data_IF_309240579030
#
_entry.id   IF_309240579030
#
_cell.length_a   1.000
_cell.length_b   1.000
_cell.length_c   1.000
_cell.angle_alpha   90.00
_cell.angle_beta   90.00
_cell.angle_gamma   90.00
#
_symmetry.space_group_name_H-M   'P 1'
#
loop_
_entity.id
_entity.type
_entity.pdbx_description
1 polymer ?
#
# COMPACT_ATOMS: atom_id res chain seq x y z
N UNK A 1 6.59 -2.40 51.31
CA UNK A 1 6.67 -1.59 50.00
C UNK A 1 6.91 -2.34 48.62
N UNK A 2 5.80 -1.98 48.22
CA UNK A 2 5.46 -2.48 47.07
C UNK A 2 6.45 -1.74 46.01
N UNK A 3 7.13 -2.37 45.30
CA UNK A 3 8.12 -2.01 44.21
C UNK A 3 6.98 -1.74 42.91
N UNK A 4 6.71 -0.19 42.35
CA UNK A 4 5.71 0.22 41.15
C UNK A 4 6.78 0.02 39.99
N UNK A 5 6.79 -1.41 39.47
CA UNK A 5 7.48 -1.25 38.21
C UNK A 5 6.50 -0.58 37.32
N UNK A 6 7.55 0.64 37.26
CA UNK A 6 7.46 1.54 36.26
C UNK A 6 7.68 0.86 34.76
N UNK A 7 6.42 0.41 34.22
CA UNK A 7 6.84 -0.21 33.12
C UNK A 7 7.37 0.99 32.32
N UNK A 8 8.65 0.78 31.68
CA UNK A 8 8.98 1.42 30.49
C UNK A 8 8.26 2.27 29.38
N UNK A 9 7.66 2.81 29.11
CA UNK A 9 6.78 3.45 28.43
C UNK A 9 7.60 3.43 26.82
N UNK A 10 7.08 2.77 26.04
CA UNK A 10 7.23 2.20 24.81
C UNK A 10 7.98 3.35 23.68
N UNK A 11 8.62 3.68 23.77
CA UNK A 11 8.79 4.62 22.72
C UNK A 11 9.64 4.88 21.31
N UNK A 12 9.04 4.71 20.12
CA UNK A 12 9.86 4.45 18.85
C UNK A 12 9.79 5.73 17.51
N UNK A 13 10.70 5.78 17.35
CA UNK A 13 11.21 6.71 15.99
C UNK A 13 10.71 5.81 14.91
N UNK A 14 9.94 6.57 14.17
CA UNK A 14 9.21 6.21 12.76
C UNK A 14 9.83 7.25 11.72
N UNK A 15 10.34 6.77 10.55
CA UNK A 15 10.70 7.75 9.89
C UNK A 15 10.12 7.36 8.54
N UNK A 16 8.85 8.57 8.28
CA UNK A 16 8.21 8.46 7.13
C UNK A 16 9.09 8.93 5.60
N UNK A 17 8.77 8.37 4.67
CA UNK A 17 9.55 8.86 3.47
C UNK A 17 8.70 9.68 2.98
N UNK A 18 7.64 10.47 3.29
CA UNK A 18 6.40 10.84 3.16
C UNK A 18 5.71 11.69 3.92
N UNK A 19 4.95 12.41 4.34
CA UNK A 19 3.80 13.01 4.99
C UNK A 19 3.03 12.15 4.56
N UNK A 20 2.56 11.34 5.90
CA UNK A 20 1.29 10.16 6.04
C UNK A 20 0.12 10.27 5.84
N UNK A 21 -0.09 11.77 6.07
CA UNK A 21 -1.88 12.40 5.63
C UNK A 21 -1.86 13.32 4.62
N UNK A 22 -3.08 13.38 3.99
CA UNK A 22 -4.20 12.39 3.51
C UNK A 22 -3.63 11.37 3.25
N UNK A 23 -4.26 9.76 3.72
CA UNK A 23 -3.48 8.81 3.19
C UNK A 23 -4.44 8.58 2.31
N UNK A 24 -3.50 8.79 1.36
CA UNK A 24 -4.26 8.50 -0.31
C UNK A 24 -3.73 8.05 -1.29
N UNK A 25 -2.94 6.90 -0.68
CA UNK A 25 -2.15 6.11 -1.83
C UNK A 25 -1.34 4.81 -0.80
N UNK A 26 -0.98 3.95 -1.40
CA UNK A 26 -0.23 2.78 -0.77
C UNK A 26 0.39 2.91 0.65
N UNK A 27 1.09 3.66 -0.24
CA UNK A 27 2.81 3.24 0.93
C UNK A 27 2.09 4.62 2.25
N UNK A 28 1.48 5.58 2.09
CA UNK A 28 1.39 6.75 3.11
C UNK A 28 -0.08 5.86 4.28
N UNK A 29 -1.11 5.06 3.18
CA UNK A 29 -2.10 4.66 4.33
C UNK A 29 -1.23 3.33 5.29
N UNK A 30 -0.19 2.43 4.52
CA UNK A 30 0.04 1.62 5.34
C UNK A 30 0.83 2.30 6.32
N UNK A 31 1.62 3.43 6.60
CA UNK A 31 2.46 4.50 7.73
C UNK A 31 1.28 4.94 8.18
N UNK A 32 0.05 5.57 7.90
CA UNK A 32 -0.21 6.60 8.91
C UNK A 32 -1.58 5.53 9.43
N UNK A 33 -2.27 4.36 8.92
CA UNK A 33 -2.97 3.37 10.02
C UNK A 33 -1.72 2.55 10.62
N UNK A 34 -0.84 2.33 10.39
CA UNK A 34 0.17 1.45 11.64
C UNK A 34 0.12 2.69 12.27
N UNK A 35 0.72 4.04 12.53
CA UNK A 35 0.88 4.90 13.16
C UNK A 35 -0.28 5.20 14.23
N UNK A 36 -1.32 5.01 13.96
CA UNK A 36 -2.67 4.72 14.61
C UNK A 36 -2.55 3.60 15.33
N UNK A 37 -2.60 2.46 14.87
CA UNK A 37 -2.29 1.24 15.62
C UNK A 37 -1.61 0.96 16.88
N UNK A 38 -0.17 1.28 16.72
CA UNK A 38 1.02 1.52 17.55
C UNK A 38 0.31 2.45 18.73
N UNK A 39 -0.35 4.07 18.24
CA UNK A 39 -0.36 4.73 19.71
C UNK A 39 -1.12 4.30 20.11
N UNK A 40 -2.26 3.61 19.91
CA UNK A 40 -3.50 2.73 20.43
C UNK A 40 -2.94 1.32 21.18
N UNK A 41 -1.72 1.22 20.62
CA UNK A 41 -1.58 0.00 21.34
C UNK A 41 -0.26 0.54 22.51
N UNK A 42 -0.46 1.90 22.74
CA UNK A 42 0.20 2.58 23.85
C UNK A 42 1.44 2.81 23.29
N UNK A 43 2.24 2.53 22.21
CA UNK A 43 3.22 3.44 21.79
C UNK A 43 3.17 4.62 21.28
N UNK A 44 4.48 5.69 22.65
CA UNK A 44 5.11 6.83 22.28
C UNK A 44 5.82 6.78 21.13
N UNK A 45 5.52 7.05 19.74
CA UNK A 45 5.60 7.40 18.50
C UNK A 45 6.23 8.89 18.33
N UNK A 46 7.27 8.63 17.94
CA UNK A 46 8.25 9.81 17.72
C UNK A 46 8.36 10.29 16.12
N UNK A 47 7.26 11.00 15.34
CA UNK A 47 7.31 10.67 14.16
C UNK A 47 8.46 11.83 13.26
N UNK A 48 9.11 11.45 11.96
CA UNK A 48 10.25 12.05 11.35
C UNK A 48 9.51 12.27 9.54
N UNK A 49 8.94 13.12 9.52
CA UNK A 49 8.15 12.93 7.86
C UNK A 49 9.20 14.35 6.72
N UNK A 50 9.46 13.34 5.94
CA UNK A 50 9.86 14.36 4.92
C UNK A 50 8.72 14.86 3.53
N UNK A 51 8.76 15.92 3.93
CA UNK A 51 7.96 16.86 2.79
C UNK A 51 8.28 17.36 2.04
N UNK A 52 7.59 17.61 0.54
CA UNK A 52 7.90 17.54 -0.39
C UNK A 52 6.40 18.31 -1.38
N UNK A 53 5.26 18.50 -0.35
CA UNK A 53 4.27 19.36 -1.01
C UNK A 53 3.04 18.86 -0.05
N UNK A 54 3.04 18.43 1.13
CA UNK A 54 1.89 17.93 1.89
C UNK A 54 1.60 19.08 2.84
N UNK A 55 2.50 19.64 3.48
CA UNK A 55 2.33 20.07 4.43
C UNK A 55 2.35 19.86 5.79
N UNK A 56 2.77 20.33 7.07
CA UNK A 56 1.99 19.80 8.26
C UNK A 56 0.59 19.67 8.12
N UNK A 57 0.18 18.65 9.19
CA UNK A 57 -0.71 17.77 9.29
C UNK A 57 -1.20 17.50 11.10
N UNK A 58 -2.38 18.07 10.73
CA UNK A 58 -2.87 18.44 12.61
C UNK A 58 -3.29 17.28 12.87
N UNK A 59 -4.01 15.97 12.58
CA UNK A 59 -4.20 14.72 12.40
C UNK A 59 -2.70 14.07 12.97
N UNK A 60 -1.50 14.38 12.62
CA UNK A 60 -0.74 13.90 13.40
C UNK A 60 0.44 14.44 14.82
N UNK A 61 -0.23 15.38 15.65
CA UNK A 61 -0.23 16.15 16.77
C UNK A 61 -0.60 14.56 17.77
N UNK A 62 -1.34 13.80 17.26
CA UNK A 62 -1.69 12.39 18.32
C UNK A 62 -0.39 11.65 18.30
N UNK A 63 0.85 11.64 17.36
CA UNK A 63 2.24 11.14 18.02
C UNK A 63 2.81 12.00 19.01
N UNK A 64 3.16 11.27 19.71
CA UNK A 64 3.89 11.88 20.76
C UNK A 64 4.87 13.01 20.71
N UNK A 65 5.66 13.09 19.38
CA UNK A 65 6.38 14.06 18.91
C UNK A 65 6.12 14.38 17.21
N UNK A 66 6.45 15.00 16.59
CA UNK A 66 6.19 14.99 15.04
C UNK A 66 7.05 15.98 14.48
N UNK A 67 8.05 15.73 13.68
CA UNK A 67 9.35 16.70 12.77
C UNK A 67 8.92 16.87 11.27
N UNK A 68 9.31 17.35 10.98
CA UNK A 68 9.37 17.67 8.96
C UNK A 68 10.69 18.04 9.04
N UNK A 69 11.22 17.11 7.81
CA UNK A 69 12.47 17.36 7.04
C UNK A 69 12.32 17.76 5.54
N UNK A 70 12.86 18.72 5.15
CA UNK A 70 12.53 18.88 3.93
C UNK A 70 13.48 17.90 2.45
N UNK A 71 12.42 17.13 1.88
CA UNK A 71 13.00 16.07 0.73
C UNK A 71 14.08 17.06 -0.03
N UNK A 72 15.35 16.57 -0.31
CA UNK A 72 16.06 17.18 -1.08
C UNK A 72 15.82 16.61 -2.79
N UNK A 73 15.29 17.27 -3.42
CA UNK A 73 14.55 16.82 -4.55
C UNK A 73 15.25 17.50 -5.74
N UNK A 74 16.96 17.72 -5.60
CA UNK A 74 17.52 18.52 -6.45
C UNK A 74 18.23 17.43 -7.60
N UNK A 75 18.23 17.93 -8.88
CA UNK A 75 19.12 16.91 -10.16
C UNK A 75 20.16 16.50 -9.12
N UNK A 76 21.33 17.38 -8.50
CA UNK A 76 22.39 16.38 -8.23
C UNK A 76 22.29 15.33 -7.63
N UNK A 77 20.92 15.26 -6.90
CA UNK A 77 20.64 13.80 -5.96
C UNK A 77 20.31 12.71 -6.88
N UNK A 78 20.26 12.47 -7.98
CA UNK A 78 19.86 11.99 -8.94
C UNK A 78 21.17 11.57 -9.91
N UNK A 79 22.26 12.38 -10.06
CA UNK A 79 23.56 11.92 -10.24
C UNK A 79 24.24 10.71 -9.55
N UNK A 80 24.08 10.73 -8.37
CA UNK A 80 24.47 9.75 -7.49
C UNK A 80 24.70 8.39 -7.80
N UNK A 81 25.65 7.49 -7.46
CA UNK A 81 25.47 6.21 -6.95
C UNK A 81 24.69 5.44 -5.99
N UNK A 82 23.99 6.34 -4.86
CA UNK A 82 23.22 5.98 -4.24
C UNK A 82 22.01 6.35 -4.55
N UNK A 83 20.37 5.11 -4.75
CA UNK A 83 20.02 5.56 -4.84
C UNK A 83 18.94 6.96 -5.28
N UNK A 84 18.17 7.31 -5.67
CA UNK A 84 17.15 8.99 -5.87
C UNK A 84 16.38 9.16 -4.82
N UNK A 85 15.45 8.16 -4.82
CA UNK A 85 14.96 7.61 -3.64
C UNK A 85 15.66 7.53 -2.00
N UNK A 86 16.65 7.38 -1.48
CA UNK A 86 17.39 7.35 -0.66
C UNK A 86 17.77 8.63 -0.58
N UNK A 87 18.93 9.19 -1.22
CA UNK A 87 19.68 10.33 -1.07
C UNK A 87 18.85 11.23 -1.09
N UNK A 88 17.70 11.48 -1.63
CA UNK A 88 16.97 12.99 -1.67
C UNK A 88 16.08 12.74 -0.67
N UNK A 89 16.49 11.88 0.85
CA UNK A 89 16.00 11.86 2.00
C UNK A 89 17.07 11.80 3.12
N UNK A 90 18.25 12.52 2.86
CA UNK A 90 19.82 12.33 3.64
C UNK A 90 19.27 13.51 4.62
N UNK A 91 19.39 13.54 5.92
CA UNK A 91 19.01 14.80 6.40
C UNK A 91 20.11 14.79 7.84
N UNK A 92 21.31 15.44 8.27
CA UNK A 92 21.69 15.90 8.90
C UNK A 92 21.03 16.27 9.93
N UNK A 93 19.66 17.00 10.28
CA UNK A 93 18.82 17.28 11.42
C UNK A 93 18.08 16.57 11.79
N UNK A 94 17.78 15.28 10.76
CA UNK A 94 17.62 13.85 10.99
C UNK A 94 17.87 12.91 12.28
N UNK A 95 19.35 12.84 11.63
CA UNK A 95 20.22 12.15 12.60
C UNK A 95 20.71 13.02 13.88
N UNK A 96 20.82 14.37 13.89
CA UNK A 96 20.73 15.15 15.16
C UNK A 96 19.66 15.05 16.13
N UNK A 97 18.52 14.58 15.67
CA UNK A 97 17.33 14.41 16.50
C UNK A 97 17.27 13.26 16.88
N UNK A 98 17.74 11.98 16.45
CA UNK A 98 17.67 10.45 17.00
C UNK A 98 18.75 10.41 17.57
N UNK A 99 19.99 11.36 17.62
CA UNK A 99 20.67 11.25 18.82
C UNK A 99 21.20 11.56 20.03
N UNK A 100 19.31 12.18 20.15
CA UNK A 100 19.01 12.78 21.80
C UNK A 100 18.43 11.95 22.37
N UNK A 101 18.29 10.62 21.77
CA UNK A 101 17.94 9.60 22.88
C UNK A 101 18.60 7.78 22.53
N UNK A 102 17.92 6.90 22.96
CA UNK A 102 18.10 5.80 22.77
C UNK A 102 17.17 4.88 22.48
N UNK A 103 15.90 5.37 21.81
CA UNK A 103 14.88 4.94 21.13
C UNK A 103 14.91 3.85 20.14
N UNK A 104 14.27 2.74 19.80
CA UNK A 104 14.69 2.07 18.44
C UNK A 104 13.70 3.07 17.59
N UNK A 105 14.50 2.27 16.36
CA UNK A 105 14.25 3.85 14.89
C UNK A 105 13.43 2.41 13.69
N UNK A 106 12.38 2.78 13.40
CA UNK A 106 11.77 2.23 11.98
C UNK A 106 12.04 2.82 10.83
N UNK A 107 12.55 2.84 10.15
CA UNK A 107 12.58 2.90 8.77
C UNK A 107 11.41 2.85 7.72
N UNK A 108 10.87 3.60 6.88
CA UNK A 108 9.62 3.58 6.51
C UNK A 108 10.39 2.97 4.67
N UNK A 109 10.17 2.20 4.18
CA UNK A 109 10.93 1.36 3.06
C UNK A 109 12.19 1.78 2.92
N UNK A 110 12.74 1.30 2.41
CA UNK A 110 14.34 1.67 1.35
C UNK A 110 14.84 3.08 1.62
N UNK A 111 13.87 3.73 1.42
CA UNK A 111 13.74 5.27 1.11
C UNK A 111 14.23 6.13 2.21
N UNK A 112 14.49 5.61 4.06
CA UNK A 112 14.72 6.14 4.45
C UNK A 112 15.50 5.02 5.20
N UNK A 113 16.02 4.39 4.69
CA UNK A 113 17.25 4.01 5.20
C UNK A 113 18.56 4.12 5.21
N UNK A 114 19.06 5.34 4.80
CA UNK A 114 20.38 6.38 4.61
C UNK A 114 21.31 6.13 6.17
N UNK A 115 20.02 6.26 7.32
CA UNK A 115 20.47 6.26 8.82
C UNK A 115 21.25 5.33 9.01
N UNK A 116 21.28 3.96 8.72
CA UNK A 116 22.02 3.03 8.09
C UNK A 116 23.35 2.60 8.10
N UNK A 117 23.56 4.01 7.33
CA UNK A 117 24.70 4.20 7.03
C UNK A 117 25.63 5.45 8.36
N UNK A 118 25.22 5.45 9.34
CA UNK A 118 25.78 6.91 9.88
C UNK A 118 26.27 5.69 10.74
N UNK A 119 27.36 6.34 10.94
CA UNK A 119 28.15 5.27 12.31
C UNK A 119 27.96 6.05 13.68
N UNK A 120 27.27 6.93 13.85
CA UNK A 120 26.70 7.41 14.71
C UNK A 120 25.78 6.75 15.52
N UNK A 121 25.29 6.21 14.41
CA UNK A 121 23.76 5.19 14.69
C UNK A 121 24.01 4.26 15.16
N UNK A 122 25.03 3.23 14.76
CA UNK A 122 25.86 1.89 14.80
C UNK A 122 25.30 1.03 15.67
N UNK A 123 25.12 1.54 16.70
CA UNK A 123 24.60 0.91 18.36
C UNK A 123 23.28 0.75 18.45
N UNK A 124 21.98 1.61 17.52
CA UNK A 124 21.26 1.82 17.45
C UNK A 124 20.11 0.08 17.08
N UNK A 125 19.11 0.03 17.73
CA UNK A 125 17.90 -1.03 17.05
C UNK A 125 17.58 -0.25 15.74
N UNK A 126 17.70 -0.67 14.58
CA UNK A 126 17.21 0.18 13.35
C UNK A 126 16.39 -0.89 12.84
N UNK A 127 15.01 -0.94 12.78
CA UNK A 127 14.05 -2.25 12.17
C UNK A 127 14.02 -1.01 10.40
N UNK A 128 13.53 -2.45 9.67
CA UNK A 128 13.06 -1.54 7.90
C UNK A 128 11.51 -2.41 8.06
N UNK A 129 10.45 -1.39 7.57
CA UNK A 129 9.34 -1.66 7.12
C UNK A 129 9.63 -1.62 5.76
N UNK A 130 9.34 -2.64 4.83
CA UNK A 130 9.72 -2.99 3.52
C UNK A 130 8.01 -3.15 3.07
N UNK A 131 8.07 -2.07 2.65
CA UNK A 131 7.31 -2.01 0.98
C UNK A 131 6.82 -2.80 -0.12
N UNK A 132 8.02 -3.24 -1.13
CA UNK A 132 8.63 -3.71 -1.64
C UNK A 132 9.54 -4.41 -1.81
N UNK A 133 10.27 -4.96 -2.39
CA UNK A 133 11.23 -5.45 -3.19
C UNK A 133 11.63 -4.25 -4.38
N UNK A 134 12.30 -3.08 -3.46
CA UNK A 134 12.48 -2.03 -4.71
C UNK A 134 13.06 -2.32 -5.67
N UNK A 135 13.77 -2.80 -6.00
CA UNK A 135 14.72 -2.86 -7.49
C UNK A 135 13.75 -3.56 -8.67
N UNK A 136 13.12 -4.68 -8.09
CA UNK A 136 11.89 -5.34 -8.70
C UNK A 136 10.98 -4.01 -9.64
N UNK A 137 10.56 -3.40 -8.09
CA UNK A 137 9.56 -2.60 -8.54
C UNK A 137 9.91 -1.69 -9.78
N UNK A 138 11.03 -0.68 -9.70
CA UNK A 138 11.79 -0.03 -10.43
C UNK A 138 12.23 -0.58 -12.05
N UNK A 139 12.04 -2.15 -11.92
CA UNK A 139 12.01 -2.70 -13.12
C UNK A 139 11.05 -2.83 -13.81
N UNK A 140 10.25 -3.07 -12.92
CA UNK A 140 8.53 -3.29 -13.78
C UNK A 140 7.91 -1.86 -13.96
N UNK A 141 8.29 -0.64 -13.17
CA UNK A 141 8.28 0.39 -13.60
C UNK A 141 8.72 1.20 -15.23
N UNK A 142 9.64 1.06 -15.30
CA UNK A 142 10.80 0.83 -16.76
C UNK A 142 9.91 -0.32 -17.81
N UNK A 143 9.86 -1.02 -17.29
CA UNK A 143 9.15 -2.14 -18.76
C UNK A 143 7.86 -1.81 -19.36
N UNK A 144 7.04 -1.33 -18.21
CA UNK A 144 5.95 -0.54 -18.62
C UNK A 144 5.95 0.82 -19.48
N UNK A 145 6.92 1.68 -19.30
CA UNK A 145 7.01 2.85 -19.41
C UNK A 145 7.52 3.44 -20.80
N UNK A 146 6.87 3.71 -21.81
CA UNK A 146 7.01 4.05 -23.34
C UNK A 146 8.18 5.23 -23.93
N UNK A 147 8.30 6.44 -23.18
CA UNK A 147 9.42 7.07 -22.98
C UNK A 147 10.53 6.55 -22.85
N UNK A 148 11.65 6.34 -23.95
CA UNK A 148 13.09 5.52 -23.20
C UNK A 148 13.76 6.61 -22.65
N UNK A 149 13.65 7.57 -22.21
CA UNK A 149 14.93 8.54 -21.80
C UNK A 149 13.66 8.14 -19.87
N UNK A 150 12.82 8.16 -19.52
CA UNK A 150 12.16 7.77 -18.42
C UNK A 150 12.51 6.21 -18.42
N UNK A 151 12.44 5.27 -19.08
CA UNK A 151 12.50 3.86 -19.09
C UNK A 151 14.00 3.50 -18.95
N UNK A 152 14.97 4.24 -19.03
CA UNK A 152 16.71 4.32 -19.12
C UNK A 152 16.83 4.52 -17.43
N UNK A 153 16.02 6.02 -17.22
CA UNK A 153 16.16 6.29 -15.67
C UNK A 153 15.57 4.98 -14.36
N UNK A 154 14.50 4.66 -15.03
CA UNK A 154 14.26 3.29 -13.75
C UNK A 154 15.05 1.92 -14.19
N UNK A 155 15.58 1.56 -14.75
CA UNK A 155 15.99 0.64 -15.27
C UNK A 155 17.89 0.95 -14.25
N UNK A 156 17.91 2.33 -14.65
CA UNK A 156 19.60 2.60 -14.19
C UNK A 156 18.82 2.78 -12.20
N UNK A 157 17.83 3.46 -11.93
CA UNK A 157 18.11 3.47 -10.26
C UNK A 157 17.33 1.81 -9.71
N UNK A 158 16.79 1.20 -10.38
CA UNK A 158 16.74 -0.74 -10.07
C UNK A 158 18.34 -1.17 -10.19
N UNK A 159 18.84 -0.73 -10.94
CA UNK A 159 20.13 -1.20 -11.22
C UNK A 159 20.94 -0.59 -9.43
N UNK A 160 20.63 1.13 -8.99
CA UNK A 160 21.28 1.35 -8.20
C UNK A 160 20.50 0.65 -6.45
N UNK A 161 19.47 0.51 -6.54
CA UNK A 161 18.70 -0.07 -5.74
C UNK A 161 19.07 -1.50 -5.22
N UNK A 162 19.36 -2.49 -6.47
CA UNK A 162 19.43 -3.67 -5.91
C UNK A 162 21.07 -3.94 -5.66
N UNK A 163 21.84 -3.11 -5.52
CA UNK A 163 23.38 -2.57 -5.37
C UNK A 163 23.20 -2.50 -3.86
N UNK A 164 22.57 -1.20 -3.47
CA UNK A 164 21.97 -0.44 -1.92
C UNK A 164 21.29 -1.68 -0.91
N UNK A 165 20.55 -2.33 -1.48
CA UNK A 165 19.72 -3.08 -1.20
C UNK A 165 20.65 -4.02 0.25
N UNK A 166 22.02 -4.35 -0.11
CA UNK A 166 22.69 -4.85 1.12
C UNK A 166 22.88 -4.17 2.70
N UNK A 167 22.27 -2.88 2.41
CA UNK A 167 22.48 -1.92 3.77
C UNK A 167 21.37 -2.88 4.80
N UNK A 168 20.50 -3.31 4.69
CA UNK A 168 19.38 -4.11 5.14
C UNK A 168 19.85 -5.10 5.69
N UNK A 169 21.25 -5.42 5.46
CA UNK A 169 21.69 -6.51 6.80
C UNK A 169 22.46 -5.92 8.39
N UNK A 170 22.56 -4.42 7.73
CA UNK A 170 23.00 -3.43 9.28
C UNK A 170 21.11 -3.38 10.15
N UNK A 171 20.47 -3.92 9.59
CA UNK A 171 18.61 -3.67 10.05
C UNK A 171 19.09 -4.95 11.10
N UNK A 172 18.28 -4.38 12.62
CA UNK A 172 17.69 -5.16 12.99
C UNK A 172 16.84 -6.49 13.03
N UNK A 173 15.97 -5.53 12.58
CA UNK A 173 14.69 -6.58 11.60
C UNK A 173 14.06 -6.29 10.67
N UNK A 174 13.47 -6.56 9.75
CA UNK A 174 12.60 -6.39 8.29
C UNK A 174 10.91 -6.95 8.73
N UNK A 175 10.38 -6.04 8.83
CA UNK A 175 9.30 -5.96 8.69
C UNK A 175 8.25 -6.12 7.12
N UNK A 176 8.34 -7.38 6.41
CA UNK A 176 7.69 -7.41 4.67
C UNK A 176 6.57 -7.21 4.82
N UNK A 177 5.92 -7.01 3.96
CA UNK A 177 4.26 -6.24 3.59
C UNK A 177 3.85 -7.21 2.98
N UNK A 178 4.46 -8.48 2.27
CA UNK A 178 3.74 -9.72 1.86
C UNK A 178 4.43 -10.75 1.58
N UNK A 179 3.87 -12.27 1.81
CA UNK A 179 4.71 -13.45 1.97
C UNK A 179 5.94 -13.23 0.53
N UNK A 180 5.29 -12.80 -0.51
CA UNK A 180 6.53 -12.77 -1.81
C UNK A 180 7.57 -12.22 -0.70
N UNK A 181 7.76 -11.07 -0.31
CA UNK A 181 8.64 -9.70 0.00
C UNK A 181 9.35 -10.93 0.89
N UNK A 182 8.54 -11.30 2.24
CA UNK A 182 8.88 -11.93 3.38
C UNK A 182 9.80 -13.40 2.85
N UNK A 183 9.32 -13.94 2.01
CA UNK A 183 10.13 -14.85 1.18
C UNK A 183 11.76 -14.50 0.51
N UNK A 184 11.39 -13.30 0.08
CA UNK A 184 12.36 -12.53 -0.74
C UNK A 184 13.78 -12.20 0.24
N UNK A 185 13.43 -11.65 1.02
CA UNK A 185 14.05 -11.16 2.18
C UNK A 185 15.10 -11.91 3.30
N UNK A 186 14.24 -13.11 3.25
CA UNK A 186 14.31 -14.08 4.39
C UNK A 186 15.42 -14.94 3.97
N UNK A 187 15.37 -15.02 2.22
CA UNK A 187 16.94 -15.70 1.67
C UNK A 187 18.26 -15.24 1.33
N UNK A 188 18.35 -13.56 1.98
CA UNK A 188 19.38 -12.25 2.11
C UNK A 188 20.05 -12.24 3.62
N UNK A 189 18.37 -12.17 4.23
CA UNK A 189 18.66 -11.34 5.87
C UNK A 189 18.13 -12.24 6.79
N UNK A 190 18.62 -11.78 7.95
CA UNK A 190 18.00 -12.25 9.10
C UNK A 190 17.04 -11.17 9.74
N UNK A 191 16.01 -12.07 10.59
CA UNK A 191 15.08 -11.47 11.44
C UNK A 191 13.54 -10.83 10.45
N UNK A 192 13.61 -11.59 9.44
CA UNK A 192 12.34 -10.89 8.57
C UNK A 192 11.24 -11.54 9.57
N UNK A 193 10.18 -10.97 9.37
CA UNK A 193 8.64 -10.83 10.04
C UNK A 193 7.89 -10.32 9.23
N UNK A 194 6.77 -11.51 8.89
CA UNK A 194 5.68 -10.76 7.74
C UNK A 194 5.01 -10.40 8.46
N UNK A 195 4.43 -8.86 8.28
CA UNK A 195 3.05 -8.02 9.09
C UNK A 195 2.56 -7.44 7.88
N UNK A 196 1.24 -8.11 7.28
CA UNK A 196 0.54 -7.13 5.96
C UNK A 196 0.63 -5.86 6.04
N UNK A 197 -0.22 -5.36 5.53
CA UNK A 197 -0.47 -3.88 5.26
C UNK A 197 -1.54 -3.82 5.85
N UNK A 198 -1.25 -2.16 6.60
CA UNK A 198 -2.49 -1.90 7.43
C UNK A 198 -3.56 -0.92 6.84
N UNK A 199 -4.55 -0.69 7.11
CA UNK A 199 -5.82 -0.28 5.88
C UNK A 199 -7.10 0.72 6.89
N UNK A 200 -7.83 0.90 6.38
CA UNK A 200 -8.79 1.50 6.88
C UNK A 200 -9.63 1.05 7.71
N UNK A 201 -9.95 0.02 7.36
CA UNK A 201 -11.08 -0.90 7.98
C UNK A 201 -10.87 -2.19 8.89
N UNK A 202 -11.48 -2.14 9.70
CA UNK A 202 -11.38 -2.53 11.02
C UNK A 202 -12.20 -3.86 10.65
N UNK A 203 -13.45 -4.20 10.07
CA UNK A 203 -13.86 -5.36 9.64
C UNK A 203 -14.52 -5.18 8.46
N UNK A 204 -15.32 -5.72 7.93
CA UNK A 204 -16.02 -6.52 6.56
C UNK A 204 -17.97 -5.61 6.95
N UNK A 205 -18.24 -4.64 6.08
CA UNK A 205 -18.80 -3.64 6.12
C UNK A 205 -20.11 -4.13 4.83
N UNK A 206 -19.58 -5.40 4.07
CA UNK A 206 -20.24 -5.57 3.00
C UNK A 206 -22.12 -5.95 3.40
N UNK A 207 -22.53 -5.52 2.37
CA UNK A 207 -24.32 -5.51 2.01
C UNK A 207 -24.27 -7.02 1.59
N UNK A 208 -25.39 -7.96 2.54
CA UNK A 208 -26.59 -9.05 1.59
C UNK A 208 -27.19 -8.56 0.15
N UNK A 209 -27.61 -9.63 0.08
CA UNK A 209 -28.43 -9.34 -1.37
C UNK A 209 -27.83 -9.14 -2.85
N UNK A 210 -28.30 -8.43 -3.78
CA UNK A 210 -28.03 -8.08 -5.17
C UNK A 210 -27.46 -6.61 -5.07
N UNK A 211 -26.60 -6.14 -5.73
CA UNK A 211 -26.49 -5.12 -6.31
C UNK A 211 -26.93 -5.33 -7.75
N UNK A 212 -26.62 -3.92 -8.54
CA UNK A 212 -27.43 -3.78 -9.76
C UNK A 212 -26.25 -3.54 -10.64
N UNK A 213 -25.56 -3.33 -10.78
CA UNK A 213 -23.96 -3.15 -11.62
C UNK A 213 -22.51 -3.65 -11.26
N UNK A 214 -21.69 -3.60 -12.13
CA UNK A 214 -19.88 -4.23 -12.21
C UNK A 214 -19.38 -3.06 -12.11
N UNK A 215 -18.65 -2.83 -11.21
CA UNK A 215 -17.85 -1.56 -10.47
C UNK A 215 -16.12 -1.77 -10.90
N UNK A 216 -15.37 -1.64 -11.16
CA UNK A 216 -13.97 -1.16 -11.60
C UNK A 216 -13.40 0.26 -10.88
N UNK A 217 -12.75 0.09 -10.64
CA UNK A 217 -12.31 1.29 -9.38
C UNK A 217 -10.89 1.61 -9.73
N UNK A 218 -10.34 2.75 -9.31
CA UNK A 218 -8.91 2.94 -8.99
C UNK A 218 -8.54 4.40 -9.13
N UNK A 219 -7.32 4.91 -8.69
CA UNK A 219 -6.57 6.08 -9.11
C UNK A 219 -6.25 6.55 -10.55
N UNK A 220 -7.07 6.94 -11.94
CA UNK A 220 -6.98 6.86 -12.97
C UNK A 220 -6.05 7.50 -13.95
N UNK A 221 -5.09 8.60 -12.54
CA UNK A 221 -4.48 9.14 -13.05
C UNK A 221 -2.75 8.68 -13.44
N UNK A 222 -3.21 7.43 -12.74
CA UNK A 222 -1.94 6.29 -12.99
C UNK A 222 -2.41 5.46 -13.84
N UNK A 223 -1.42 4.95 -14.57
CA UNK A 223 -1.43 4.81 -16.34
C UNK A 223 -1.90 3.58 -16.06
N UNK A 224 -1.33 2.46 -15.10
CA UNK A 224 -2.08 1.32 -15.07
C UNK A 224 -2.98 1.33 -15.08
N UNK A 225 -3.67 1.64 -14.25
CA UNK A 225 -5.21 1.79 -13.58
C UNK A 225 -5.94 2.54 -14.76
N UNK A 226 -5.22 3.54 -15.68
CA UNK A 226 -6.33 3.58 -16.68
C UNK A 226 -5.99 2.75 -17.64
N UNK A 227 -5.18 2.14 -17.92
CA UNK A 227 -4.63 1.23 -18.90
C UNK A 227 -5.82 -0.23 -18.99
N UNK A 228 -5.88 -0.51 -17.40
CA UNK A 228 -6.98 -1.81 -16.95
C UNK A 228 -8.63 -0.83 -17.28
N UNK A 229 -8.41 -0.27 -16.85
CA UNK A 229 -9.83 0.39 -17.08
C UNK A 229 -10.75 0.13 -18.47
N UNK A 230 -9.57 0.94 -19.74
CA UNK A 230 -9.55 0.32 -21.14
C UNK A 230 -9.91 -0.56 -21.12
N UNK A 231 -8.88 -1.20 -21.08
CA UNK A 231 -8.91 -2.63 -21.17
C UNK A 231 -9.96 -3.60 -20.87
N UNK A 232 -10.70 -3.33 -19.68
CA UNK A 232 -12.12 -3.69 -19.62
C UNK A 232 -13.17 -3.23 -19.94
N UNK A 233 -12.99 -1.74 -20.24
CA UNK A 233 -14.34 -1.07 -20.94
C UNK A 233 -14.57 -2.21 -22.72
N UNK A 234 -13.58 -2.26 -23.65
CA UNK A 234 -13.46 -2.53 -24.87
C UNK A 234 -12.93 -4.47 -24.47
N UNK A 235 -13.01 -4.80 -23.80
CA UNK A 235 -12.91 -6.99 -23.75
C UNK A 235 -13.80 -7.21 -23.25
N UNK A 236 -14.36 -6.76 -22.08
CA UNK A 236 -15.29 -7.10 -21.21
C UNK A 236 -16.93 -6.41 -20.99
N UNK A 237 -16.61 -4.89 -20.74
CA UNK A 237 -17.69 -4.16 -20.84
C UNK A 237 -18.38 -3.99 -21.88
N UNK A 238 -17.95 -3.78 -22.87
CA UNK A 238 -18.64 -4.14 -24.09
C UNK A 238 -19.34 -5.24 -24.51
N UNK A 239 -18.74 -6.08 -24.12
CA UNK A 239 -20.06 -7.57 -24.10
C UNK A 239 -21.01 -7.56 -23.13
N UNK A 240 -21.18 -7.12 -22.28
CA UNK A 240 -22.50 -6.90 -21.57
C UNK A 240 -23.82 -6.31 -21.70
N UNK A 241 -24.35 -6.52 -21.37
CA UNK A 241 -25.95 -5.86 -21.43
C UNK A 241 -26.58 -5.03 -20.08
N UNK A 242 -25.25 -5.09 -18.91
CA UNK A 242 -25.53 -4.96 -17.77
C UNK A 242 -25.08 -3.92 -17.36
N UNK A 243 -25.49 -3.07 -16.44
CA UNK A 243 -24.49 -1.76 -15.97
C UNK A 243 -23.38 -1.84 -15.73
N UNK A 244 -22.52 -1.13 -16.07
CA UNK A 244 -21.10 -0.82 -15.53
C UNK A 244 -20.52 0.19 -15.45
N UNK A 245 -19.78 0.21 -14.33
CA UNK A 245 -19.38 1.55 -13.40
C UNK A 245 -17.76 1.59 -13.66
N UNK A 246 -17.41 2.67 -14.07
CA UNK A 246 -15.97 2.85 -14.17
C UNK A 246 -15.33 4.59 -12.91
N UNK A 247 -14.90 4.01 -11.97
CA UNK A 247 -15.11 5.29 -11.02
C UNK A 247 -13.50 5.13 -10.56
N UNK A 248 -12.89 6.64 -10.78
CA UNK A 248 -11.53 7.12 -9.57
C UNK A 248 -11.26 8.34 -10.28
N UNK A 249 -10.34 8.62 -9.65
CA UNK A 249 -9.43 10.20 -9.63
C UNK A 249 -8.83 10.24 -11.07
N UNK A 250 -9.19 11.47 -11.72
CA UNK A 250 -8.57 12.31 -12.62
C UNK A 250 -8.30 11.07 -13.91
N UNK A 251 -9.69 11.09 -14.18
CA UNK A 251 -9.51 10.14 -15.54
C UNK A 251 -8.98 10.98 -16.95
N UNK A 252 -8.38 10.64 -17.88
CA UNK A 252 -8.12 10.99 -19.27
C UNK A 252 -9.62 11.61 -20.13
N UNK A 253 -9.72 12.17 -20.33
CA UNK A 253 -10.58 13.06 -21.37
C UNK A 253 -10.45 11.70 -22.70
N UNK A 254 -9.26 10.80 -22.90
CA UNK A 254 -9.53 9.90 -23.57
C UNK A 254 -10.36 8.87 -23.26
N UNK A 255 -10.23 8.20 -21.79
CA UNK A 255 -10.77 7.27 -21.39
C UNK A 255 -12.56 7.86 -21.16
N UNK A 256 -12.96 8.86 -20.45
CA UNK A 256 -14.15 9.54 -20.81
C UNK A 256 -14.93 9.09 -21.82
N UNK A 257 -14.34 9.32 -22.99
CA UNK A 257 -14.78 9.68 -24.27
C UNK A 257 -14.82 8.06 -24.52
N UNK A 258 -13.90 7.35 -24.22
CA UNK A 258 -14.14 5.91 -24.45
C UNK A 258 -15.54 5.19 -23.82
N UNK A 259 -15.62 5.29 -22.51
CA UNK A 259 -17.02 5.12 -21.71
C UNK A 259 -18.24 5.41 -22.62
N UNK A 260 -17.95 6.75 -22.75
CA UNK A 260 -19.39 7.37 -23.70
C UNK A 260 -20.06 6.84 -24.88
N UNK A 261 -18.65 5.51 -25.46
CA UNK A 261 -19.17 4.73 -26.73
C UNK A 261 -20.41 4.13 -26.35
N UNK A 262 -20.30 3.54 -25.05
CA UNK A 262 -20.98 2.06 -24.55
C UNK A 262 -21.99 2.45 -23.80
N UNK A 263 -22.99 2.97 -24.33
CA UNK A 263 -24.32 3.22 -23.46
C UNK A 263 -24.27 2.21 -21.90
N UNK A 264 -23.82 1.12 -21.46
CA UNK A 264 -23.98 0.19 -20.57
C UNK A 264 -22.94 0.56 -19.76
N UNK A 265 -22.04 1.94 -19.76
CA UNK A 265 -20.70 2.17 -18.93
C UNK A 265 -21.09 3.31 -18.93
N UNK A 266 -20.32 3.59 -17.44
CA UNK A 266 -20.95 4.98 -16.60
C UNK A 266 -19.57 5.47 -16.21
N UNK A 267 -19.27 6.35 -16.36
CA UNK A 267 -17.83 7.58 -15.54
C UNK A 267 -18.28 7.67 -14.53
N UNK A 268 -17.60 7.58 -13.17
CA UNK A 268 -17.85 8.30 -12.12
C UNK A 268 -16.76 8.89 -11.41
N UNK A 269 -16.07 10.12 -12.10
CA UNK A 269 -15.07 10.87 -11.89
C UNK A 269 -14.96 11.55 -10.61
N UNK A 270 -13.28 11.70 -10.22
CA UNK A 270 -13.37 12.07 -8.51
C UNK A 270 -14.38 11.74 -7.74
N UNK A 271 -15.02 10.70 -7.74
CA UNK A 271 -15.83 10.82 -5.93
C UNK A 271 -15.13 11.13 -4.92
N UNK A 272 -15.73 11.48 -3.71
CA UNK A 272 -15.16 11.50 -2.37
C UNK A 272 -15.36 10.45 -1.83
N UNK A 273 -14.42 9.89 -0.38
CA UNK A 273 -14.52 8.85 0.10
C UNK A 273 -15.53 8.14 0.22
N UNK A 274 -16.51 8.78 1.10
CA UNK A 274 -17.69 8.51 0.93
C UNK A 274 -18.66 8.14 -0.43
N UNK A 275 -18.68 8.95 -1.13
CA UNK A 275 -19.18 8.44 -2.68
C UNK A 275 -18.54 7.06 -3.12
N UNK A 276 -17.21 6.85 -2.98
CA UNK A 276 -16.69 5.41 -3.00
C UNK A 276 -16.89 4.26 -2.73
N UNK A 277 -17.42 4.61 -1.42
CA UNK A 277 -17.31 3.84 -0.18
C UNK A 277 -19.38 2.77 -0.57
N UNK A 278 -19.88 4.04 -1.15
CA UNK A 278 -21.34 3.69 -1.49
C UNK A 278 -21.22 3.21 -2.99
N UNK A 279 -20.71 3.15 -3.76
CA UNK A 279 -20.09 2.77 -5.11
C UNK A 279 -19.57 1.18 -4.69
N UNK A 280 -18.78 1.02 -3.93
CA UNK A 280 -18.30 -0.30 -3.63
C UNK A 280 -19.04 -1.67 -2.99
N UNK A 281 -20.13 -0.64 -1.89
CA UNK A 281 -21.12 -1.28 -1.66
C UNK A 281 -22.38 -2.22 -2.29
N UNK A 282 -22.94 -0.50 -3.07
CA UNK A 282 -23.99 -0.89 -4.20
C UNK A 282 -23.51 -1.87 -5.46
N UNK A 283 -22.45 -2.25 -5.62
CA UNK A 283 -21.93 -2.99 -6.62
C UNK A 283 -22.12 -4.59 -5.91
N UNK A 284 -22.44 -5.47 -7.14
CA UNK A 284 -22.77 -7.01 -7.36
C UNK A 284 -21.10 -7.50 -7.03
N UNK A 285 -20.49 -6.80 -8.70
CA UNK A 285 -19.33 -7.64 -8.51
C UNK A 285 -18.34 -6.04 -9.14
N UNK A 286 -17.36 -6.51 -7.74
CA UNK A 286 -16.36 -5.51 -7.82
C UNK A 286 -15.19 -5.94 -8.67
N UNK A 287 -14.90 -5.41 -10.02
CA UNK A 287 -13.92 -6.56 -10.92
C UNK A 287 -12.53 -5.69 -11.11
N UNK A 288 -11.23 -6.18 -10.64
CA UNK A 288 -10.09 -5.46 -10.10
C UNK A 288 -9.22 -6.36 -11.31
N UNK A 289 -8.26 -5.34 -11.70
CA UNK A 289 -7.33 -6.22 -12.97
C UNK A 289 -5.66 -5.23 -12.49
N UNK A 290 -4.43 -5.92 -12.79
CA UNK A 290 -3.58 -5.37 -12.73
C UNK A 290 -2.50 -6.37 -13.58
N UNK A 291 -1.65 -5.67 -13.95
CA UNK A 291 -0.33 -6.14 -14.67
C UNK A 291 1.07 -6.36 -14.13
N UNK A 292 0.88 -5.51 -12.59
CA UNK A 292 1.57 -5.24 -11.73
C UNK A 292 1.82 -6.56 -10.25
N UNK A 293 1.87 -7.36 -10.13
CA UNK A 293 1.95 -8.30 -9.23
C UNK A 293 2.56 -8.04 -7.66
N UNK A 294 3.07 -7.38 -7.92
CA UNK A 294 3.81 -6.44 -6.75
C UNK A 294 3.23 -5.28 -5.89
N UNK A 295 3.53 -5.14 -4.70
CA UNK A 295 2.81 -4.02 -3.66
C UNK A 295 1.58 -4.13 -2.77
N UNK A 296 1.05 -3.93 -1.98
CA UNK A 296 0.00 -3.48 -1.00
C UNK A 296 -1.39 -3.38 -2.19
N UNK A 297 -1.88 -4.34 -2.41
CA UNK A 297 -3.57 -4.03 -3.49
C UNK A 297 -4.33 -3.37 -2.62
N UNK A 298 -3.70 -2.38 -1.83
CA UNK A 298 -5.47 -1.61 -1.48
C UNK A 298 -6.60 -1.60 -1.88
N UNK A 299 -6.69 -1.36 -3.49
CA UNK A 299 -7.76 -1.65 -4.45
C UNK A 299 -8.87 -2.68 -4.17
N UNK A 300 -7.97 -3.57 -3.85
CA UNK A 300 -8.55 -4.85 -3.46
C UNK A 300 -8.94 -5.36 -1.74
N UNK A 301 -8.38 -4.57 -1.24
CA UNK A 301 -8.56 -4.61 0.28
C UNK A 301 -10.27 -3.84 0.86
N UNK A 302 -9.84 -2.46 -0.21
CA UNK A 302 -11.02 -2.22 -0.16
C UNK A 302 -12.23 -2.61 -0.76
N UNK A 303 -12.42 -3.66 -1.95
CA UNK A 303 -13.28 -3.91 -2.40
C UNK A 303 -13.63 -5.37 -0.99
N UNK A 304 -12.55 -6.01 -0.82
CA UNK A 304 -13.14 -7.11 0.15
C UNK A 304 -13.71 -6.68 1.38
N UNK A 305 -13.41 -5.42 1.96
CA UNK A 305 -13.92 -4.96 3.14
C UNK A 305 -15.16 -4.10 2.99
N UNK A 306 -15.62 -3.96 1.51
CA UNK A 306 -16.93 -2.72 1.49
C UNK A 306 -17.96 -3.48 0.35
N UNK A 307 -17.14 -4.11 0.12
CA UNK A 307 -18.22 -4.36 -1.92
C UNK A 307 -18.69 -6.24 -1.29
N UNK A 308 -19.68 -6.58 -2.28
CA UNK A 308 -20.00 -8.30 -2.57
C UNK A 308 -19.47 -8.89 -2.59
N UNK A 309 -19.36 -9.02 -4.08
CA UNK A 309 -18.14 -10.16 -4.67
C UNK A 309 -16.62 -9.91 -5.75
N UNK A 310 -15.82 -10.10 -5.13
CA UNK A 310 -14.50 -9.73 -5.85
C UNK A 310 -13.85 -10.50 -7.12
N UNK A 311 -14.18 -9.96 -8.12
CA UNK A 311 -13.90 -10.27 -9.94
C UNK A 311 -12.04 -9.91 -9.75
N UNK A 312 -11.15 -10.80 -10.02
CA UNK A 312 -9.51 -10.36 -10.02
C UNK A 312 -8.77 -11.14 -11.10
N UNK A 313 -7.62 -10.68 -11.94
CA UNK A 313 -7.06 -11.22 -11.77
C UNK A 313 -6.19 -12.20 -11.64
N UNK A 314 -5.14 -13.21 -11.78
CA UNK A 314 -4.22 -13.75 -10.90
C UNK A 314 -3.15 -12.67 -10.64
N UNK A 315 -2.66 -11.96 -11.24
CA UNK A 315 -1.99 -10.87 -10.87
C UNK A 315 -2.50 -10.43 -9.67
N UNK A 316 -3.54 -9.56 -9.61
CA UNK A 316 -4.54 -8.80 -8.36
C UNK A 316 -4.16 -9.81 -7.37
N UNK A 317 -3.87 -11.20 -6.57
CA UNK A 317 -4.43 -11.81 -5.87
C UNK A 317 -3.06 -12.32 -5.16
N UNK A 318 -1.87 -12.13 -5.93
CA UNK A 318 -0.51 -12.67 -5.84
C UNK A 318 0.20 -12.17 -4.96
N UNK A 319 0.66 -13.29 -3.92
CA UNK A 319 1.33 -13.00 -2.58
C UNK A 319 0.27 -12.24 -1.56
N UNK A 320 -1.19 -11.93 -1.58
CA UNK A 320 -2.12 -11.37 -1.11
C UNK A 320 -2.43 -12.74 0.41
N UNK A 321 -2.46 -13.59 0.00
CA UNK A 321 -3.24 -14.90 1.03
C UNK A 321 -4.77 -14.71 0.75
N UNK A 322 -5.52 -13.90 -0.76
CA UNK A 322 -6.80 -13.53 -0.60
C UNK A 322 -7.13 -14.23 -1.75
N UNK A 323 -6.83 -14.84 -2.35
CA UNK A 323 -6.98 -15.76 -3.38
C UNK A 323 -8.52 -16.34 -3.59
N UNK A 324 -8.74 -17.43 -1.80
CA UNK A 324 -9.97 -18.04 -1.42
C UNK A 324 -11.07 -16.53 -1.35
N UNK A 325 -11.31 -15.07 -1.27
CA UNK A 325 -12.11 -14.51 -1.27
C UNK A 325 -12.28 -14.09 -2.65
N UNK A 326 -12.28 -14.38 -3.18
CA UNK A 326 -11.87 -13.80 -4.93
C UNK A 326 -12.83 -15.00 -6.33
N UNK A 327 -13.03 -14.09 -7.21
CA UNK A 327 -13.05 -15.26 -8.23
C UNK A 327 -11.91 -14.88 -8.98
N UNK A 328 -11.60 -15.63 -9.42
CA UNK A 328 -9.87 -15.31 -10.29
C UNK A 328 -9.95 -15.97 -11.66
N UNK A 329 -10.16 -15.29 -12.46
CA UNK A 329 -10.20 -15.47 -14.19
C UNK A 329 -9.14 -14.19 -14.71
N UNK A 330 -8.64 -14.83 -15.70
CA UNK A 330 -6.97 -14.05 -16.75
C UNK A 330 -8.10 -13.27 -18.13
N UNK A 331 -8.62 -14.26 -18.41
CA UNK A 331 -9.14 -14.01 -20.21
C UNK A 331 -10.47 -13.48 -19.94
N UNK A 332 -10.79 -12.67 -21.22
CA UNK A 332 -11.71 -11.61 -21.26
C UNK A 332 -13.50 -12.45 -20.97
N UNK A 333 -13.35 -14.04 -21.64
CA UNK A 333 -14.41 -14.78 -22.01
C UNK A 333 -15.06 -15.38 -20.75
N UNK A 334 -13.80 -15.31 -19.47
CA UNK A 334 -14.15 -16.12 -18.51
C UNK A 334 -14.27 -15.02 -17.44
N UNK A 335 -13.91 -13.87 -17.32
CA UNK A 335 -14.59 -12.68 -16.47
C UNK A 335 -15.73 -12.42 -17.09
N UNK A 336 -16.26 -12.29 -18.47
CA UNK A 336 -17.99 -12.20 -18.42
C UNK A 336 -18.71 -13.51 -18.34
N UNK A 337 -18.16 -14.72 -18.11
CA UNK A 337 -18.91 -16.00 -17.77
C UNK A 337 -19.29 -15.47 -16.61
N UNK A 338 -17.89 -15.12 -15.53
CA UNK A 338 -18.41 -15.11 -13.93
C UNK A 338 -18.99 -14.09 -13.52
N UNK A 339 -19.24 -12.92 -14.47
CA UNK A 339 -19.98 -11.67 -13.78
C UNK A 339 -21.52 -12.03 -14.19
N UNK A 340 -21.29 -12.42 -15.27
CA UNK A 340 -23.10 -13.03 -15.94
C UNK A 340 -23.58 -14.15 -14.34
N UNK A 341 -22.97 -15.07 -14.17
CA UNK A 341 -23.32 -15.85 -12.71
C UNK A 341 -23.32 -15.19 -11.37
N UNK A 342 -22.82 -14.44 -10.91
CA UNK A 342 -22.23 -13.36 -9.81
C UNK A 342 -23.34 -12.97 -9.61
N UNK A 343 -24.05 -11.95 -11.00
CA UNK A 343 -24.46 -11.14 -11.61
C UNK A 343 -26.47 -11.71 -10.67
N UNK A 344 -26.10 -13.13 -10.68
CA UNK A 344 -27.66 -13.68 -10.36
C UNK A 344 -27.80 -14.52 -9.15
N UNK A 345 -26.04 -14.58 -7.96
CA UNK A 345 -25.95 -15.12 -7.14
C UNK A 345 -26.33 -14.08 -5.52
N UNK A 346 -27.04 -14.29 -4.68
CA UNK A 346 -27.31 -13.11 -3.51
C UNK A 346 -25.90 -13.50 -2.53
N UNK A 347 -25.16 -12.26 -2.15
CA UNK A 347 -24.20 -12.25 -1.44
C UNK A 347 -24.91 -12.43 -0.01
N UNK A 348 -24.45 -13.35 0.85
CA UNK A 348 -25.44 -14.12 2.04
C UNK A 348 -24.37 -14.01 3.54
N UNK A 349 -25.44 -13.30 4.32
CA UNK A 349 -24.40 -13.38 5.38
C UNK A 349 -23.44 -14.47 5.89
N UNK A 350 -23.14 -15.72 5.47
CA UNK A 350 -22.23 -16.56 5.69
C UNK A 350 -21.38 -16.10 5.04
N UNK A 351 -21.11 -15.49 3.83
CA UNK A 351 -20.01 -14.70 2.81
C UNK A 351 -19.27 -13.73 3.89
N UNK A 352 -20.62 -12.77 4.50
CA UNK A 352 -19.53 -12.01 5.06
C UNK A 352 -18.69 -12.33 6.20
N UNK A 353 -19.16 -13.27 6.80
CA UNK A 353 -18.68 -13.92 8.42
C UNK A 353 -17.58 -14.21 8.19
N UNK A 354 -17.28 -15.44 6.85
CA UNK A 354 -15.92 -16.33 6.48
C UNK A 354 -15.24 -15.25 5.40
N UNK A 355 -15.45 -14.09 5.05
CA UNK A 355 -14.54 -13.16 4.68
C UNK A 355 -14.20 -12.15 5.65
N UNK A 356 -14.96 -11.91 7.00
CA UNK A 356 -14.26 -11.29 8.27
C UNK A 356 -13.63 -12.26 8.39
N UNK A 357 -13.82 -13.17 8.95
CA UNK A 357 -12.86 -14.30 9.78
C UNK A 357 -11.23 -14.14 9.22
N UNK A 358 -11.29 -14.12 7.71
CA UNK A 358 -9.95 -14.42 6.61
C UNK A 358 -9.41 -13.40 6.94
N UNK A 359 -10.00 -12.15 6.68
CA UNK A 359 -9.42 -10.71 6.74
C UNK A 359 -9.18 -10.41 7.79
N UNK A 360 -9.73 -10.68 9.35
CA UNK A 360 -8.94 -10.38 10.92
C UNK A 360 -7.61 -11.60 10.62
N UNK A 361 -7.63 -12.09 10.28
CA UNK A 361 -6.54 -13.62 10.98
C UNK A 361 -5.15 -12.76 9.74
N UNK A 362 -5.61 -11.83 8.65
CA UNK A 362 -4.45 -11.42 8.00
C UNK A 362 -4.24 -9.79 7.90
N UNK A 363 -5.09 -9.30 7.96
CA UNK A 363 -5.04 -7.61 8.20
C UNK A 363 -5.47 -7.05 9.16
N UNK A 364 -5.50 -7.89 10.61
CA UNK A 364 -5.71 -6.99 11.30
C UNK A 364 -4.95 -5.99 12.02
N UNK A 365 -5.45 -4.77 12.27
CA UNK A 365 -4.17 -3.43 12.41
C UNK A 365 -4.08 -4.16 14.12
N UNK A 366 -4.99 -4.05 14.81
CA UNK A 366 -4.22 -4.42 16.20
C UNK A 366 -3.23 -5.40 16.34
N UNK A 367 -3.57 -6.80 16.04
CA UNK A 367 -2.89 -7.30 15.92
C UNK A 367 -1.58 -7.59 15.33
N UNK A 368 -1.68 -6.83 14.30
CA UNK A 368 -0.38 -6.65 13.18
C UNK A 368 0.93 -5.26 14.06
N UNK A 369 0.07 -4.80 14.77
CA UNK A 369 1.01 -3.33 15.85
C UNK A 369 1.37 -4.19 16.73
N UNK A 370 0.87 -5.42 17.11
CA UNK A 370 1.40 -6.04 18.55
C UNK A 370 2.35 -7.06 18.22
N UNK A 371 2.04 -7.73 16.80
CA UNK A 371 3.38 -7.85 16.46
C UNK A 371 4.82 -7.06 16.17
N UNK A 372 4.66 -5.98 15.45
CA UNK A 372 5.41 -4.91 15.43
C UNK A 372 6.04 -4.64 17.28
N UNK A 373 5.27 -4.55 17.85
CA UNK A 373 5.98 -4.17 19.36
C UNK A 373 6.64 -5.37 20.07
N UNK A 374 5.98 -6.70 20.13
CA UNK A 374 6.60 -8.34 20.33
C UNK A 374 8.39 -7.83 19.53
N UNK A 375 8.43 -7.93 18.57
CA UNK A 375 9.90 -8.35 17.91
C UNK A 375 10.69 -6.67 18.68
N UNK A 376 10.31 -5.21 18.58
CA UNK A 376 10.34 -4.54 18.57
C UNK A 376 11.39 -4.25 20.06
N UNK A 377 10.58 -4.99 21.33
CA UNK A 377 10.49 -5.19 22.90
C UNK A 377 10.81 -5.75 23.61
N UNK A 378 9.99 -7.45 23.09
CA UNK A 378 10.18 -8.53 23.60
C UNK A 378 11.38 -8.69 22.88
#
# INVERSE_FOLDING_TARGET
MKSTDTMSENHLHIIAFDVPYPANYGGVIDVFYRIKALTEAGVKVHLHCFEYGRGEQEILKRCHEVKYYKRDTSFARQLSLMPYIVNSRRSEALVHDLLKDGYPILCEGLHTTAVLLDKRLKDRKIYVRAHNVEHDYYNGLGDTERCWWRRFFYHAEAWKLRRYEPVLKKAAGIFAISQQDADHFSKLYQNVVLVPGFNASDSVCSETGRGDYVLYHGNLSVRENEDAAKWLIENVFSELDMHCIVSGLNPSEKLVKLSERYSNVTMVANPDDAEMIDLLRQAQVNILVTNQPTGLKLKLLNALYNGRFCLVNTDMVKGTSLEGLCVVADEPEQMIAEIKRLMEEDFTEDDIEERDAQMRQLYDNEENARKIVEVIYG
#
